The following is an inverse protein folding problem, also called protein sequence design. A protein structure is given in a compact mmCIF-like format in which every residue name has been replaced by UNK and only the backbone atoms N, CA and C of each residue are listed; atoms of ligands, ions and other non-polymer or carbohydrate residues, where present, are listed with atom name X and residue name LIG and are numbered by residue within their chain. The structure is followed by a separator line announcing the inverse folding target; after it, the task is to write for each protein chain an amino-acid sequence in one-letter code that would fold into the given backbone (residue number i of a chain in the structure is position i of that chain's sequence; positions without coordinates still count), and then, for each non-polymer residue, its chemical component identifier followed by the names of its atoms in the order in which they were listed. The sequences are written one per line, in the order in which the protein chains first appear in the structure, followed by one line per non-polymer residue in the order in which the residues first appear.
data_IF_112792118729
#
_entry.id   IF_112792118729
#
_cell.length_a   1.000
_cell.length_b   1.000
_cell.length_c   1.000
_cell.angle_alpha   90.00
_cell.angle_beta   90.00
_cell.angle_gamma   90.00
#
_symmetry.space_group_name_H-M   'P 1'
#
loop_
_entity.id
_entity.type
_entity.pdbx_description
1 polymer ?
#
# COMPACT_ATOMS: atom_id res chain seq x y z
N UNK A 1 0.29 8.88 -5.55
CA UNK A 1 0.62 7.35 -6.12
C UNK A 1 1.90 6.93 -6.59
N UNK A 2 2.98 5.96 -5.95
CA UNK A 2 3.84 5.62 -6.83
C UNK A 2 3.79 4.71 -7.83
N UNK A 3 4.71 4.90 -8.61
CA UNK A 3 4.92 3.45 -9.47
C UNK A 3 5.80 3.72 -10.29
N UNK A 4 6.86 2.25 -10.65
CA UNK A 4 7.71 2.19 -11.13
C UNK A 4 7.44 2.09 -12.33
N UNK A 5 8.39 3.25 -13.20
CA UNK A 5 8.18 2.89 -14.88
C UNK A 5 6.69 2.89 -15.38
N UNK A 6 6.07 2.59 -16.42
CA UNK A 6 5.16 2.70 -17.18
C UNK A 6 4.07 1.38 -16.85
N UNK A 7 2.73 1.34 -17.02
CA UNK A 7 1.75 0.29 -16.81
C UNK A 7 1.76 -0.84 -17.25
N UNK A 8 2.56 -1.05 -18.64
CA UNK A 8 2.52 -2.03 -19.45
C UNK A 8 4.06 -2.95 -19.15
N UNK A 9 5.06 -1.98 -18.58
CA UNK A 9 6.61 -2.86 -18.55
C UNK A 9 6.78 -2.37 -16.99
N UNK A 10 6.41 -1.73 -15.76
CA UNK A 10 5.97 -1.80 -14.56
C UNK A 10 6.40 -3.37 -13.47
N UNK A 11 5.92 -4.40 -14.26
CA UNK A 11 6.27 -5.57 -13.72
C UNK A 11 7.42 -6.55 -14.20
N UNK A 12 8.12 -6.18 -15.23
CA UNK A 12 9.31 -6.95 -15.87
C UNK A 12 10.37 -7.17 -15.08
N UNK A 13 10.76 -6.15 -14.33
CA UNK A 13 12.00 -6.16 -13.59
C UNK A 13 12.16 -5.07 -12.49
N UNK A 14 11.20 -4.72 -11.82
CA UNK A 14 11.61 -3.74 -10.57
C UNK A 14 12.33 -4.08 -10.12
N UNK A 15 13.55 -2.90 -9.85
CA UNK A 15 14.33 -2.95 -9.00
C UNK A 15 14.21 -1.67 -7.97
N UNK A 16 14.82 -1.70 -7.18
CA UNK A 16 15.24 -0.40 -5.80
C UNK A 16 16.16 -1.25 -4.74
N UNK A 17 17.28 0.49 -4.36
CA UNK A 17 18.07 -0.09 -3.71
C UNK A 17 17.51 -0.31 -2.38
N UNK A 18 16.51 0.58 -1.65
CA UNK A 18 15.71 0.07 -0.39
C UNK A 18 14.27 0.56 -0.79
N UNK A 19 13.03 -0.66 -1.47
CA UNK A 19 11.84 -0.10 -1.74
C UNK A 19 11.28 0.92 -0.66
N UNK A 20 11.38 0.97 0.67
CA UNK A 20 10.96 1.67 1.38
C UNK A 20 10.77 3.16 1.15
N UNK A 21 12.61 3.16 1.50
CA UNK A 21 13.83 4.62 1.35
C UNK A 21 13.19 5.10 -0.16
N UNK A 22 12.78 4.67 -1.27
CA UNK A 22 12.78 5.26 -2.40
C UNK A 22 11.83 5.59 -2.75
N UNK A 23 10.60 4.86 -2.38
CA UNK A 23 9.27 5.61 -2.26
C UNK A 23 8.89 6.52 -1.68
N UNK A 24 9.40 6.51 -0.07
CA UNK A 24 9.65 7.31 0.79
C UNK A 24 9.90 9.28 0.03
N UNK A 25 10.98 8.86 -0.37
CA UNK A 25 11.63 9.98 -1.54
C UNK A 25 10.76 10.54 -2.34
N UNK A 26 10.58 9.60 -3.19
CA UNK A 26 9.32 9.76 -4.37
C UNK A 26 8.26 11.07 -4.04
N UNK A 27 7.82 9.98 -2.93
CA UNK A 27 5.82 10.67 -2.35
C UNK A 27 6.63 11.98 -1.99
N UNK A 28 7.66 12.51 -0.92
CA UNK A 28 8.06 13.49 -0.57
C UNK A 28 8.12 14.40 -1.65
N UNK A 29 8.73 14.45 -3.15
CA UNK A 29 9.40 15.14 -3.63
C UNK A 29 7.72 14.88 -4.50
N UNK A 30 7.09 14.69 -4.59
CA UNK A 30 5.51 14.61 -5.41
C UNK A 30 4.61 15.41 -3.85
N UNK A 31 4.86 15.26 -3.00
CA UNK A 31 4.33 15.97 -2.41
C UNK A 31 4.58 17.54 -1.96
N UNK A 32 5.69 17.75 -1.83
CA UNK A 32 6.56 19.07 -2.22
C UNK A 32 5.88 19.58 -3.52
N UNK A 33 5.66 19.23 -4.55
CA UNK A 33 5.25 19.72 -6.45
C UNK A 33 3.71 20.21 -6.30
N UNK A 34 2.85 18.99 -5.43
CA UNK A 34 1.68 19.53 -4.90
C UNK A 34 1.46 20.63 -4.21
N UNK A 35 2.07 20.94 -2.98
CA UNK A 35 2.27 22.00 -2.17
C UNK A 35 2.39 23.59 -2.96
N UNK A 36 3.72 23.32 -3.66
CA UNK A 36 3.78 24.03 -4.15
C UNK A 36 2.70 24.51 -5.38
N UNK A 37 2.22 24.37 -5.96
CA UNK A 37 1.21 24.24 -7.20
C UNK A 37 0.03 24.47 -6.59
N UNK A 38 -0.33 24.73 -5.17
CA UNK A 38 -1.16 25.22 -4.13
C UNK A 38 -2.34 25.03 -4.03
N UNK A 39 -2.03 23.44 -3.87
CA UNK A 39 -3.14 22.10 -3.02
C UNK A 39 -2.31 22.17 -1.09
N UNK A 40 -3.24 22.87 -0.81
CA UNK A 40 -3.16 22.53 0.88
C UNK A 40 -2.82 21.02 1.26
N UNK A 41 -1.20 21.32 2.28
CA UNK A 41 -0.97 19.85 2.26
C UNK A 41 -2.21 18.97 3.37
N UNK A 42 -3.14 19.65 4.00
CA UNK A 42 -4.03 18.60 4.87
C UNK A 42 -4.85 17.85 3.72
N UNK A 43 -4.95 18.56 2.94
CA UNK A 43 -5.63 17.37 1.59
C UNK A 43 -5.32 16.89 0.83
N UNK A 44 -4.05 16.59 1.01
CA UNK A 44 -3.33 15.00 0.46
C UNK A 44 -2.73 14.34 1.27
N UNK A 45 -3.15 13.00 0.48
CA UNK A 45 -2.99 11.39 0.95
C UNK A 45 -2.14 10.91 0.35
N UNK A 46 -1.19 9.40 0.67
CA UNK A 46 -0.11 9.42 -0.01
C UNK A 46 -0.21 7.95 -0.37
N UNK A 47 -0.12 7.64 -1.27
CA UNK A 47 -0.10 6.11 -1.70
C UNK A 47 1.26 5.41 -1.99
N UNK A 48 1.63 4.02 -1.29
CA UNK A 48 3.11 3.77 -2.01
C UNK A 48 2.95 2.84 -3.51
N UNK A 49 1.65 2.69 -3.80
CA UNK A 49 1.58 1.99 -5.05
C UNK A 49 1.71 0.75 -5.07
N UNK A 50 0.99 -0.21 -3.67
CA UNK A 50 1.18 -1.85 -3.81
C UNK A 50 0.82 -2.46 -4.98
N UNK A 51 1.67 -3.21 -5.73
CA UNK A 51 0.97 -3.92 -6.90
C UNK A 51 1.54 -3.09 -8.48
N UNK A 52 1.94 -1.79 -8.03
CA UNK A 52 2.71 -1.17 -9.21
C UNK A 52 3.89 -1.15 -9.77
N UNK A 53 4.78 -1.68 -10.00
CA UNK A 53 5.74 -1.87 -10.40
C UNK A 53 6.53 -2.55 -8.83
N UNK A 54 6.40 -3.64 -8.16
CA UNK A 54 7.15 -4.11 -6.88
C UNK A 54 6.36 -5.97 -7.38
N UNK A 55 8.09 -6.14 -6.81
CA UNK A 55 7.87 -7.69 -6.07
C UNK A 55 6.56 -8.04 -5.37
N UNK A 56 6.87 -9.05 -4.92
CA UNK A 56 5.62 -9.88 -3.85
C UNK A 56 6.51 -9.41 -2.84
N UNK A 57 8.01 -9.54 -2.67
CA UNK A 57 8.83 -9.14 -1.57
C UNK A 57 8.47 -7.60 -1.21
N UNK A 58 8.87 -6.49 -2.15
CA UNK A 58 8.96 -5.51 -2.10
C UNK A 58 7.11 -5.19 -1.26
N UNK A 59 6.35 -5.23 -1.73
CA UNK A 59 5.01 -5.15 -1.55
C UNK A 59 4.77 -5.40 0.14
N UNK A 60 5.45 -6.52 0.67
CA UNK A 60 5.62 -6.95 2.01
C UNK A 60 5.99 -5.93 3.06
N UNK A 61 7.17 -5.76 2.18
CA UNK A 61 8.39 -5.14 2.94
C UNK A 61 7.38 -3.49 3.53
N UNK A 62 7.07 -2.70 2.15
CA UNK A 62 6.47 -1.54 2.22
C UNK A 62 4.88 -1.52 3.76
N UNK A 63 4.54 -2.82 3.95
CA UNK A 63 3.72 -2.81 5.04
C UNK A 63 4.17 -2.87 6.37
N UNK A 64 5.39 -4.20 6.16
CA UNK A 64 5.88 -4.02 7.34
C UNK A 64 6.64 -2.98 8.05
N UNK A 65 7.21 -2.10 7.24
CA UNK A 65 7.49 -0.67 7.28
C UNK A 65 6.79 0.66 7.41
N UNK A 66 5.81 0.28 7.58
CA UNK A 66 4.74 1.67 6.85
C UNK A 66 5.24 2.60 8.02
N UNK A 67 5.00 2.61 9.35
CA UNK A 67 5.75 3.52 10.02
C UNK A 67 6.77 4.89 9.47
N UNK A 68 8.10 4.45 8.77
CA UNK A 68 9.01 5.10 7.98
C UNK A 68 7.91 5.89 7.01
N UNK A 69 7.07 5.34 6.41
CA UNK A 69 6.05 6.35 5.34
C UNK A 69 5.34 6.91 5.66
N UNK A 70 4.98 6.37 6.82
CA UNK A 70 3.82 7.30 8.10
C UNK A 70 4.64 8.83 8.46
N UNK A 71 6.06 8.59 8.42
CA UNK A 71 6.61 9.68 8.98
C UNK A 71 6.57 10.75 8.48
N UNK A 72 6.24 10.63 6.67
CA UNK A 72 5.88 11.85 6.07
C UNK A 72 5.06 13.17 6.41
N UNK A 73 4.35 12.28 7.58
CA UNK A 73 3.06 13.60 7.83
C UNK A 73 2.02 13.03 7.37
N UNK A 74 1.66 12.03 6.58
CA UNK A 74 0.47 12.08 5.57
C UNK A 74 -0.32 11.00 6.14
N UNK A 75 -1.79 11.27 5.68
CA UNK A 75 -2.23 10.03 5.62
C UNK A 75 -2.11 9.19 4.65
N UNK A 76 -1.74 7.29 5.10
CA UNK A 76 -1.14 6.89 3.87
C UNK A 76 -2.86 6.00 3.50
N UNK A 77 -2.82 5.70 1.73
CA UNK A 77 -3.66 4.73 1.31
C UNK A 77 -2.84 3.67 0.83
N UNK A 78 -3.53 2.55 1.27
CA UNK A 78 -3.21 1.08 1.49
C UNK A 78 -4.48 0.27 0.16
N UNK A 79 -4.18 0.11 -0.51
CA UNK A 79 -4.70 -0.63 -2.06
C UNK A 79 -4.23 -2.26 -2.11
N UNK A 80 -4.27 -2.77 -1.05
CA UNK A 80 -4.26 -4.64 -1.17
C UNK A 80 -4.56 -5.60 -1.63
N UNK A 81 -5.93 -4.83 -1.94
CA UNK A 81 -7.48 -5.84 -1.98
C UNK A 81 -6.76 -6.77 -3.66
N UNK A 82 -7.20 -7.99 -3.54
CA UNK A 82 -7.30 -8.91 -4.76
C UNK A 82 -5.66 -9.07 -5.19
N UNK A 83 -5.08 -8.64 -4.65
CA UNK A 83 -3.31 -8.60 -5.64
C UNK A 83 -2.82 -9.59 -5.94
N UNK A 84 -2.22 -9.49 -7.04
CA UNK A 84 -1.68 -10.67 -7.59
C UNK A 84 -0.67 -11.30 -6.24
N UNK A 85 0.24 -10.29 -5.57
CA UNK A 85 1.00 -10.63 -4.11
C UNK A 85 0.53 -11.66 -3.40
N UNK A 86 -0.90 -11.91 -2.75
CA UNK A 86 -1.42 -12.25 -2.27
C UNK A 86 -2.08 -14.09 -2.45
N UNK A 87 -2.15 -14.25 -3.80
CA UNK A 87 -2.09 -15.37 -4.16
C UNK A 87 -0.70 -15.94 -4.28
N UNK A 88 0.61 -15.29 -4.65
CA UNK A 88 1.27 -15.78 -4.69
C UNK A 88 2.28 -16.24 -3.74
N UNK A 89 1.83 -15.33 -2.46
CA UNK A 89 2.24 -15.64 -1.19
C UNK A 89 1.68 -17.04 -0.61
N UNK A 90 0.32 -17.35 -1.09
CA UNK A 90 -0.28 -18.29 -1.27
C UNK A 90 0.05 -19.55 -1.37
N UNK A 91 1.11 -19.97 -2.66
CA UNK A 91 1.74 -20.88 -3.31
C UNK A 91 1.21 -20.85 -4.31
N UNK A 92 0.40 -20.00 -4.73
CA UNK A 92 -0.19 -20.02 -6.74
C UNK A 92 1.44 -19.06 -7.10
N UNK A 93 2.19 -19.20 -8.11
CA UNK A 93 3.04 -18.57 -8.66
C UNK A 93 2.73 -17.75 -9.76
N UNK A 94 1.51 -18.33 -10.15
CA UNK A 94 0.64 -17.41 -11.68
C UNK A 94 -0.35 -17.01 -11.25
N UNK A 95 -1.06 -17.15 -10.24
CA UNK A 95 -1.84 -15.87 -9.59
C UNK A 95 -1.97 -14.50 -10.09
N UNK A 96 -3.03 -14.33 -10.07
CA UNK A 96 -3.39 -12.82 -10.84
C UNK A 96 -4.24 -12.09 -10.11
N UNK A 97 -4.81 -12.78 -9.05
CA UNK A 97 -5.66 -12.04 -7.82
C UNK A 97 -5.26 -12.87 -6.53
N UNK A 98 -5.57 -11.90 -5.32
CA UNK A 98 -5.58 -12.74 -4.02
C UNK A 98 -7.29 -12.69 -3.67
N UNK A 99 -7.29 -14.09 -2.84
CA UNK A 99 -8.62 -13.82 -2.19
C UNK A 99 -9.21 -12.75 -1.36
N UNK A 100 -10.00 -12.92 -0.64
CA UNK A 100 -10.82 -11.87 0.15
C UNK A 100 -9.88 -12.47 1.15
N UNK A 101 -10.08 -13.29 1.98
CA UNK A 101 -9.55 -13.39 3.40
C UNK A 101 -7.94 -12.82 3.55
N UNK A 102 -7.44 -13.22 2.07
CA UNK A 102 -5.96 -12.46 1.55
C UNK A 102 -5.89 -11.07 1.93
N UNK A 103 -6.84 -10.92 1.03
CA UNK A 103 -7.05 -9.07 1.42
C UNK A 103 -7.65 -8.32 2.48
N UNK A 104 -8.51 -9.06 3.31
CA UNK A 104 -8.51 -8.59 4.47
C UNK A 104 -7.53 -9.08 5.61
N UNK A 105 -7.01 -9.77 5.79
CA UNK A 105 -5.92 -9.74 6.24
C UNK A 105 -4.49 -8.84 6.08
N UNK A 106 -4.18 -9.01 4.97
CA UNK A 106 -3.37 -7.67 4.58
C UNK A 106 -3.98 -6.43 4.75
N UNK A 107 -5.53 -6.22 4.73
CA UNK A 107 -6.09 -4.52 5.64
C UNK A 107 -6.08 -4.54 6.66
N UNK A 108 -6.02 -5.62 7.54
CA UNK A 108 -5.84 -5.52 9.00
C UNK A 108 -4.43 -5.43 9.60
N UNK A 109 -3.49 -6.02 8.86
CA UNK A 109 -1.91 -5.88 9.22
C UNK A 109 -1.05 -4.58 8.98
N UNK A 110 -2.12 -3.56 7.60
CA UNK A 110 -1.89 -2.44 7.42
C UNK A 110 -3.00 -1.82 8.30
N UNK A 111 -3.76 -1.82 8.72
CA UNK A 111 -4.41 -1.08 9.63
C UNK A 111 -3.70 -1.05 11.03
N UNK A 112 -3.13 -1.98 11.62
CA UNK A 112 -2.24 -2.15 12.98
C UNK A 112 -0.86 -1.37 12.92
N UNK A 113 -0.67 -1.10 11.78
CA UNK A 113 0.61 -0.71 11.54
C UNK A 113 0.36 1.06 11.42
N UNK A 114 -0.64 1.72 11.15
CA UNK A 114 -0.91 2.90 11.25
C UNK A 114 -1.89 3.24 9.91
N UNK A 115 -2.09 2.68 9.21
CA UNK A 115 -2.97 2.89 8.01
C UNK A 115 -4.15 3.36 7.79
N UNK A 116 -4.54 4.43 7.69
CA UNK A 116 -6.12 5.44 7.79
C UNK A 116 -6.59 5.27 7.02
N UNK A 117 -6.52 4.96 5.57
CA UNK A 117 -7.31 4.79 4.46
C UNK A 117 -6.99 3.36 3.61
N UNK A 118 -7.94 2.68 3.47
CA UNK A 118 -8.14 1.03 2.95
C UNK A 118 -8.81 1.63 1.88
N UNK A 119 -8.08 1.17 0.36
CA UNK A 119 -8.64 1.08 -0.93
C UNK A 119 -9.21 -0.51 -1.33
N UNK A 120 -10.29 -0.86 -0.89
CA UNK A 120 -10.81 -2.27 -1.26
C UNK A 120 -11.58 -2.74 -1.65
N UNK A 121 -12.14 -3.93 -2.25
CA UNK A 121 -12.90 -4.64 -3.33
C UNK A 121 -14.11 -4.76 -2.56
N UNK A 122 -14.08 -5.18 -2.04
CA UNK A 122 -15.55 -6.36 -0.65
C UNK A 122 -15.47 -5.19 0.58
N UNK A 123 -15.90 -4.62 0.71
CA UNK A 123 -15.95 -3.31 1.46
C UNK A 123 -16.72 -4.21 2.86
N UNK A 124 -17.85 -4.98 2.83
CA UNK A 124 -18.33 -5.41 3.66
C UNK A 124 -17.36 -5.91 4.18
N UNK A 125 -16.48 -7.31 4.04
CA UNK A 125 -15.87 -7.85 5.05
C UNK A 125 -14.59 -6.93 5.56
N UNK A 126 -14.04 -6.06 4.94
CA UNK A 126 -13.06 -5.38 5.16
C UNK A 126 -13.61 -4.69 6.25
N UNK A 127 -15.38 -3.81 6.56
CA UNK A 127 -15.24 -2.91 7.67
C UNK A 127 -16.00 -4.32 8.90
N UNK A 128 -16.35 -5.28 8.59
CA UNK A 128 -16.57 -5.99 9.64
C UNK A 128 -15.49 -6.59 10.51
N UNK A 129 -13.82 -6.95 9.83
CA UNK A 129 -12.92 -7.19 10.03
C UNK A 129 -12.07 -6.20 10.82
N UNK A 130 -12.20 -5.09 9.94
CA UNK A 130 -11.39 -3.39 10.71
C UNK A 130 -12.32 -3.20 11.97
N UNK A 131 -13.35 -3.42 12.30
CA UNK A 131 -14.09 -3.13 13.41
C UNK A 131 -13.97 -4.21 14.39
N UNK A 132 -14.05 -5.13 14.07
CA UNK A 132 -13.30 -6.01 15.46
C UNK A 132 -11.84 -5.71 15.63
N UNK A 133 -11.11 -5.19 14.28
CA UNK A 133 -9.34 -5.22 15.37
C UNK A 133 -9.18 -3.72 15.97
N UNK A 134 -10.34 -2.93 15.66
CA UNK A 134 -10.31 -1.82 16.60
C UNK A 134 -10.88 -1.72 17.82
N UNK A 135 -11.43 -2.91 18.16
CA UNK A 135 -12.01 -3.25 19.23
C UNK A 135 -11.21 -3.72 20.31
N UNK A 136 -10.67 -4.41 19.38
CA UNK A 136 -9.47 -5.57 19.97
C UNK A 136 -8.12 -4.89 20.43
N UNK A 137 -7.58 -3.45 19.44
CA UNK A 137 -6.51 -2.48 19.70
C UNK A 137 -7.06 -1.39 20.92
N UNK A 138 -8.17 -0.96 21.34
CA UNK A 138 -8.49 -0.32 22.54
C UNK A 138 -8.88 1.14 21.98
#
# INVERSE_FOLDING_TARGET
MHMLGEPRTMQIDPVYEDVVSDIAAFLEERLGVAVAAGIPEERICLDPGIGFGKTVEHNFELIRRLDELLALGRPLVIGFSRKSSLGKLLGDPEATTGSVAASVGAAVAAYERGATILRVHDVREHVEALTVAAAVAG
#
